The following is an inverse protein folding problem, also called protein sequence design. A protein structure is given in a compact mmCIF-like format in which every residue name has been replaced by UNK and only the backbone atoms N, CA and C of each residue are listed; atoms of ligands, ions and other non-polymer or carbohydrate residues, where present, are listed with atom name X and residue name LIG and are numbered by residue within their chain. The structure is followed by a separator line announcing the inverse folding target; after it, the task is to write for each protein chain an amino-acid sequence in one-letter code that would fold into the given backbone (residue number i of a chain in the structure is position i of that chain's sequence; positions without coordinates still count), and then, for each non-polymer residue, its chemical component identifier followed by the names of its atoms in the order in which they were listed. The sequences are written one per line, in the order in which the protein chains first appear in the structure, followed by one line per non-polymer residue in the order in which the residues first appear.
data_IF_699460913635
#
_entry.id   IF_699460913635
#
_cell.length_a   1.000
_cell.length_b   1.000
_cell.length_c   1.000
_cell.angle_alpha   90.00
_cell.angle_beta   90.00
_cell.angle_gamma   90.00
#
_symmetry.space_group_name_H-M   'P 1'
#
loop_
_entity.id
_entity.type
_entity.pdbx_description
1 polymer ?
#
# COMPACT_ATOMS: atom_id res chain seq x y z
N UNK A 1 7.78 4.64 21.12
CA UNK A 1 7.41 5.33 19.80
C UNK A 1 7.17 6.72 19.78
N UNK A 2 7.67 7.51 19.26
CA UNK A 2 7.20 9.17 18.83
C UNK A 2 5.78 9.26 17.77
N UNK A 3 4.63 9.86 18.92
CA UNK A 3 3.35 9.62 18.41
C UNK A 3 2.94 9.82 16.79
N UNK A 4 4.28 10.98 15.91
CA UNK A 4 3.78 11.32 15.27
C UNK A 4 4.25 10.16 14.16
N UNK A 5 5.37 9.23 14.26
CA UNK A 5 5.86 8.35 13.93
C UNK A 5 5.02 7.20 13.92
N UNK A 6 4.57 6.35 14.85
CA UNK A 6 3.10 5.77 15.00
C UNK A 6 1.92 6.26 14.12
N UNK A 7 1.34 7.78 14.21
CA UNK A 7 0.19 7.83 13.46
C UNK A 7 0.70 7.76 11.73
N UNK A 8 1.97 7.82 11.50
CA UNK A 8 2.24 7.77 9.91
C UNK A 8 2.35 6.42 9.36
N UNK A 9 2.74 5.59 10.29
CA UNK A 9 3.01 4.03 10.28
C UNK A 9 1.51 3.46 9.95
N UNK A 10 0.39 3.83 10.39
CA UNK A 10 -0.74 3.70 10.99
C UNK A 10 -1.07 4.25 9.49
N UNK A 11 -0.93 5.25 9.15
CA UNK A 11 -2.00 6.08 8.05
C UNK A 11 -1.23 5.52 6.92
N UNK A 12 0.14 4.67 7.16
CA UNK A 12 0.72 4.31 5.48
C UNK A 12 0.29 2.60 5.59
N UNK A 13 0.21 2.11 6.88
CA UNK A 13 -0.45 0.60 6.45
C UNK A 13 -2.26 0.48 5.94
N UNK A 14 -2.66 1.62 6.54
CA UNK A 14 -4.14 1.58 6.19
C UNK A 14 -4.35 1.94 4.86
N UNK A 15 -3.41 3.18 4.07
CA UNK A 15 -3.70 3.18 2.84
C UNK A 15 -3.04 2.09 1.75
N UNK A 16 -2.03 1.27 2.32
CA UNK A 16 -1.39 -0.19 1.90
C UNK A 16 -2.66 -0.68 1.64
N UNK A 17 -3.67 -1.02 2.49
CA UNK A 17 -4.62 -2.34 2.43
C UNK A 17 -5.61 -1.75 1.39
N UNK A 18 -6.33 -0.30 1.35
CA UNK A 18 -7.14 -0.06 0.81
C UNK A 18 -6.56 0.31 -0.78
N UNK A 19 -5.60 0.36 -1.02
CA UNK A 19 -4.97 0.56 -2.48
C UNK A 19 -4.51 -0.87 -3.20
N UNK A 20 -4.06 -2.34 -1.98
CA UNK A 20 -4.21 -3.36 -2.42
C UNK A 20 -5.30 -3.71 -2.73
N UNK A 21 -6.62 -3.60 -1.96
CA UNK A 21 -7.89 -3.75 -2.34
C UNK A 21 -8.38 -3.20 -3.27
N UNK A 22 -8.65 -2.33 -3.45
CA UNK A 22 -9.05 -0.80 -4.99
C UNK A 22 -8.08 -1.89 -6.10
N UNK A 23 -6.99 -2.03 -6.07
CA UNK A 23 -5.93 -2.97 -7.12
C UNK A 23 -7.37 -4.25 -7.66
N UNK A 24 -7.15 -5.32 -6.65
CA UNK A 24 -7.73 -6.66 -7.24
C UNK A 24 -9.29 -6.88 -6.97
N UNK A 25 -9.77 -5.54 -6.85
CA UNK A 25 -11.13 -5.72 -6.88
C UNK A 25 -11.52 -4.55 -8.23
N UNK A 26 -11.21 -3.71 -8.14
CA UNK A 26 -11.14 -2.36 -8.98
C UNK A 26 -10.35 -2.17 -10.43
N UNK A 27 -9.28 -1.93 -10.43
CA UNK A 27 -8.43 -2.17 -11.41
C UNK A 27 -7.91 -3.36 -12.02
N UNK A 28 -7.56 -4.57 -11.28
CA UNK A 28 -7.32 -5.78 -12.05
C UNK A 28 -8.33 -6.16 -13.54
N UNK A 29 -9.50 -5.72 -13.36
CA UNK A 29 -10.08 -5.84 -14.74
C UNK A 29 -9.66 -4.52 -15.88
N UNK A 30 -9.48 -3.59 -15.62
CA UNK A 30 -9.41 -3.03 -16.48
C UNK A 30 -7.91 -1.81 -16.80
N UNK A 31 -6.92 -2.78 -16.35
CA UNK A 31 -5.17 -2.66 -16.60
C UNK A 31 -4.62 -3.64 -17.16
N UNK A 32 -3.49 -3.14 -17.96
CA UNK A 32 -2.54 -4.44 -18.29
C UNK A 32 -1.62 -4.97 -17.31
N UNK A 33 -1.02 -6.30 -17.66
CA UNK A 33 -0.86 -7.23 -16.23
C UNK A 33 0.71 -6.61 -15.65
N UNK A 34 1.53 -5.83 -16.85
CA UNK A 34 2.80 -5.49 -16.17
C UNK A 34 2.38 -3.70 -15.44
N UNK A 35 1.13 -3.19 -15.53
CA UNK A 35 1.25 -2.46 -14.67
C UNK A 35 0.52 -2.74 -13.45
N UNK A 36 -0.07 -4.06 -13.69
CA UNK A 36 -0.99 -4.51 -11.76
C UNK A 36 0.35 -5.08 -11.33
N UNK A 37 1.50 -5.61 -11.97
CA UNK A 37 2.79 -6.34 -11.43
C UNK A 37 3.36 -4.23 -10.39
N UNK A 38 3.27 -3.17 -11.30
CA UNK A 38 4.10 -1.90 -10.92
C UNK A 38 3.22 -1.51 -10.03
N UNK A 39 2.09 -1.96 -10.07
CA UNK A 39 0.97 -1.18 -8.82
C UNK A 39 0.98 -2.16 -7.47
N UNK A 40 0.82 -3.06 -7.89
CA UNK A 40 1.03 -4.06 -6.37
C UNK A 40 2.96 -3.82 -5.81
N UNK A 41 3.79 -2.95 -6.29
CA UNK A 41 5.27 -3.62 -5.96
C UNK A 41 4.92 -1.88 -5.40
N UNK A 42 4.08 -1.16 -5.76
CA UNK A 42 4.20 0.67 -5.20
C UNK A 42 3.65 -0.30 -3.65
N UNK A 43 2.22 -0.74 -3.87
CA UNK A 43 1.64 -0.92 -2.70
C UNK A 43 2.13 -2.01 -1.14
N UNK A 44 3.46 -3.11 -1.86
CA UNK A 44 4.20 -3.57 -1.16
C UNK A 44 5.37 -2.57 -0.58
N UNK A 45 6.28 -1.83 -1.15
CA UNK A 45 6.69 -0.84 -0.87
C UNK A 45 5.94 -0.12 0.32
N UNK A 46 4.66 1.01 0.07
CA UNK A 46 4.05 1.41 1.34
C UNK A 46 3.76 1.01 2.24
N UNK A 47 3.87 -0.80 2.24
CA UNK A 47 3.52 -1.80 3.81
C UNK A 47 4.82 -2.09 4.52
N UNK A 48 5.68 -2.21 3.68
CA UNK A 48 7.19 -2.24 4.30
C UNK A 48 7.78 -1.01 5.03
N UNK A 49 7.35 0.60 4.25
CA UNK A 49 7.62 1.47 5.24
C UNK A 49 6.49 1.62 6.17
N UNK A 50 5.31 1.34 6.55
CA UNK A 50 4.67 1.42 7.14
C UNK A 50 5.04 0.24 8.68
N UNK A 51 5.68 -0.70 8.15
CA UNK A 51 6.42 -1.36 9.48
C UNK A 51 7.87 -0.95 9.69
N UNK A 52 8.61 -0.33 8.66
CA UNK A 52 9.74 0.47 9.21
C UNK A 52 9.73 1.33 10.01
N UNK A 53 8.19 2.22 10.37
CA UNK A 53 8.26 2.78 11.53
C UNK A 53 7.83 2.38 12.31
N UNK A 54 7.15 1.06 12.62
CA UNK A 54 6.70 0.52 14.06
C UNK A 54 8.23 0.14 14.73
#
# INVERSE_FOLDING_TARGET
MNKIVLISAVILALLSVVLGAFAAHGLKPIIPSEAMDSFQTGVRYQMYHALALL
#
